data_IF_064362007907
#
_entry.id   IF_064362007907
#
_cell.length_a   1.000
_cell.length_b   1.000
_cell.length_c   1.000
_cell.angle_alpha   90.00
_cell.angle_beta   90.00
_cell.angle_gamma   90.00
#
_symmetry.space_group_name_H-M   'P 1'
#
loop_
_entity.id
_entity.type
_entity.pdbx_description
1 polymer ?
#
# COMPACT_ATOMS: atom_id res chain seq x y z
N UNK A 1 7.00 17.73 -15.20
CA UNK A 1 6.93 16.46 -14.76
C UNK A 1 6.64 16.22 -13.16
N UNK A 2 5.37 15.93 -12.74
CA UNK A 2 4.99 16.14 -11.36
C UNK A 2 5.42 14.66 -10.55
N UNK A 3 6.17 15.35 -9.45
CA UNK A 3 6.84 13.94 -8.40
C UNK A 3 5.65 13.37 -7.79
N UNK A 4 6.17 12.44 -8.40
CA UNK A 4 4.79 11.20 -7.32
C UNK A 4 5.56 10.38 -6.32
N UNK A 5 5.33 11.05 -4.94
CA UNK A 5 6.31 10.54 -3.67
C UNK A 5 5.49 9.24 -3.19
N UNK A 6 4.58 8.87 -3.80
CA UNK A 6 4.12 7.36 -2.99
C UNK A 6 4.36 6.02 -4.36
N UNK A 7 4.79 7.05 -5.94
CA UNK A 7 5.40 6.10 -6.77
C UNK A 7 6.86 5.69 -6.38
N UNK A 8 7.62 6.85 -5.84
CA UNK A 8 9.17 6.49 -5.60
C UNK A 8 9.40 5.86 -4.23
N UNK A 9 8.31 6.08 -2.99
CA UNK A 9 8.33 5.32 -1.36
C UNK A 9 8.25 3.37 -2.31
N UNK A 10 7.19 3.14 -3.13
CA UNK A 10 6.87 1.77 -3.62
C UNK A 10 8.29 1.34 -4.54
N UNK A 11 8.91 1.93 -5.48
CA UNK A 11 9.71 1.42 -6.10
C UNK A 11 10.89 1.71 -5.08
N UNK A 12 11.45 2.49 -4.16
CA UNK A 12 12.44 2.36 -3.36
C UNK A 12 12.46 0.91 -2.57
N UNK A 13 11.26 0.62 -2.22
CA UNK A 13 11.18 -0.52 -1.56
C UNK A 13 11.64 -1.65 -2.27
N UNK A 14 10.95 -1.81 -3.34
CA UNK A 14 10.19 -3.04 -4.21
C UNK A 14 12.24 -2.69 -4.60
N UNK A 15 12.81 -1.87 -5.16
CA UNK A 15 14.36 -1.99 -5.59
C UNK A 15 15.28 -2.37 -4.44
N UNK A 16 15.09 -2.36 -2.91
CA UNK A 16 16.10 -2.48 -1.62
C UNK A 16 15.79 -3.98 -1.84
N UNK A 17 13.97 -4.36 -1.64
CA UNK A 17 14.09 -5.92 -1.73
C UNK A 17 15.03 -6.87 -2.74
N UNK A 18 14.95 -6.36 -3.73
CA UNK A 18 15.50 -6.85 -5.01
C UNK A 18 17.07 -6.79 -4.85
N UNK A 19 17.27 -6.25 -4.22
CA UNK A 19 18.82 -5.73 -3.83
C UNK A 19 19.23 -6.31 -2.21
N UNK A 20 18.53 -6.76 -1.87
CA UNK A 20 18.65 -7.96 -0.26
C UNK A 20 19.20 -6.11 0.35
N UNK A 21 18.89 -5.02 0.46
CA UNK A 21 19.52 -4.05 1.35
C UNK A 21 18.59 -3.87 2.65
N UNK A 22 19.07 -3.77 3.24
CA UNK A 22 18.60 -3.94 4.80
C UNK A 22 17.66 -2.31 5.25
N UNK A 23 18.52 -1.25 4.46
CA UNK A 23 17.75 -0.20 4.56
C UNK A 23 17.33 1.33 3.56
N UNK A 24 16.30 1.90 3.87
CA UNK A 24 15.75 2.68 2.35
C UNK A 24 15.47 3.69 3.02
N UNK A 25 15.49 4.85 2.46
CA UNK A 25 15.64 6.05 2.68
C UNK A 25 14.59 6.74 2.03
N UNK A 26 12.93 7.14 1.78
CA UNK A 26 12.36 8.25 1.54
C UNK A 26 12.10 8.99 2.45
N UNK A 27 11.33 10.07 1.63
CA UNK A 27 10.60 11.26 2.05
C UNK A 27 9.62 10.95 2.97
N UNK A 28 9.58 11.63 4.35
CA UNK A 28 9.09 11.13 4.98
C UNK A 28 7.62 12.56 5.08
N UNK A 29 6.51 11.65 4.60
CA UNK A 29 5.41 12.48 4.58
C UNK A 29 4.35 11.92 5.41
N UNK A 30 3.06 12.70 6.18
CA UNK A 30 2.08 11.89 6.61
C UNK A 30 1.26 10.50 5.87
N UNK A 31 1.84 10.53 4.50
CA UNK A 31 1.16 9.61 3.73
C UNK A 31 2.05 8.39 3.39
N UNK A 32 3.49 8.94 3.29
CA UNK A 32 4.56 7.53 3.48
C UNK A 32 4.48 7.00 4.97
N UNK A 33 4.82 8.06 5.94
CA UNK A 33 4.50 7.16 7.04
C UNK A 33 3.75 6.16 7.15
N UNK A 34 2.51 6.81 7.00
CA UNK A 34 1.39 5.63 7.05
C UNK A 34 1.13 4.29 6.53
N UNK A 35 1.73 4.52 5.34
CA UNK A 35 1.79 3.39 4.36
C UNK A 35 2.89 2.26 5.05
N UNK A 36 4.31 2.88 5.23
CA UNK A 36 4.76 2.24 5.84
C UNK A 36 4.49 1.42 7.16
N UNK A 37 3.66 2.04 8.00
CA UNK A 37 3.26 1.47 9.47
C UNK A 37 2.26 0.61 8.62
N UNK A 38 1.04 0.69 8.07
CA UNK A 38 0.42 -0.54 7.18
C UNK A 38 1.14 -1.37 6.85
N UNK A 39 2.37 -1.62 6.18
CA UNK A 39 3.36 -2.20 5.39
C UNK A 39 4.01 -3.17 6.30
N UNK A 40 4.61 -2.40 7.91
CA UNK A 40 4.78 -2.95 8.93
C UNK A 40 4.14 -4.21 9.78
N UNK A 41 2.72 -3.38 9.98
CA UNK A 41 1.80 -4.66 10.80
C UNK A 41 1.27 -5.90 9.92
N UNK A 42 1.33 -5.37 8.68
CA UNK A 42 0.66 -6.46 7.41
C UNK A 42 1.96 -7.93 7.31
N UNK A 43 3.44 -7.27 7.20
CA UNK A 43 3.98 -7.76 6.69
C UNK A 43 4.45 -8.92 7.65
N UNK A 44 4.36 -8.60 9.28
CA UNK A 44 5.06 -9.58 9.98
C UNK A 44 3.81 -11.12 10.02
N UNK A 45 2.68 -11.13 9.44
CA UNK A 45 1.93 -12.17 9.31
C UNK A 45 2.65 -13.31 8.69
N UNK A 46 3.78 -13.59 8.01
CA UNK A 46 4.44 -14.97 7.81
C UNK A 46 5.01 -16.12 8.66
N UNK A 47 3.50 -16.77 9.36
CA UNK A 47 4.23 -17.68 10.20
C UNK A 47 4.99 -19.07 9.45
N UNK A 48 5.78 -19.45 10.04
CA UNK A 48 6.01 -21.17 9.38
C UNK A 48 6.65 -21.36 7.99
N UNK A 49 8.00 -21.50 8.06
CA UNK A 49 8.68 -22.36 7.43
C UNK A 49 8.94 -21.11 6.14
N UNK A 50 10.21 -20.88 5.87
CA UNK A 50 11.27 -20.14 4.49
C UNK A 50 10.26 -19.91 3.30
N UNK A 51 9.71 -19.20 3.58
CA UNK A 51 9.67 -18.25 1.50
C UNK A 51 9.43 -17.17 1.75
N UNK A 52 10.85 -16.42 1.51
CA UNK A 52 11.12 -14.74 1.50
C UNK A 52 9.90 -14.16 -0.16
N UNK A 53 8.94 -14.61 0.01
CA UNK A 53 7.71 -14.39 -1.02
C UNK A 53 7.75 -12.79 -1.52
N UNK A 54 8.86 -12.18 -2.32
CA UNK A 54 8.94 -10.76 -2.63
C UNK A 54 7.39 -10.21 -2.64
N UNK A 55 7.50 -9.30 -1.80
CA UNK A 55 6.71 -7.60 -1.53
C UNK A 55 6.58 -7.27 -3.03
N UNK A 56 5.35 -7.49 -3.60
CA UNK A 56 4.76 -7.39 -4.88
C UNK A 56 3.74 -5.73 -4.05
N UNK A 57 4.16 -4.38 -4.85
CA UNK A 57 3.65 -3.37 -4.39
C UNK A 57 3.30 -2.49 -6.37
N UNK A 58 2.11 -2.05 -5.74
CA UNK A 58 1.79 -1.78 -7.56
C UNK A 58 0.94 0.02 -6.62
N UNK A 59 1.02 0.90 -7.23
CA UNK A 59 0.84 2.11 -7.51
C UNK A 59 -0.71 2.32 -8.56
N UNK A 60 -1.82 2.62 -7.44
CA UNK A 60 -2.97 2.30 -8.60
C UNK A 60 -3.37 3.74 -9.47
N UNK A 61 -4.09 4.21 -8.07
CA UNK A 61 -4.44 5.72 -8.34
C UNK A 61 -2.86 6.70 -8.59
N UNK A 62 -2.95 8.05 -9.34
CA UNK A 62 -1.50 8.26 -9.84
C UNK A 62 -1.95 9.90 -9.96
N UNK A 63 -0.97 10.64 -10.38
CA UNK A 63 -1.33 12.38 -9.87
C UNK A 63 -1.94 12.67 -11.71
N UNK A 64 -1.76 12.20 -12.77
CA UNK A 64 -3.10 12.10 -13.89
C UNK A 64 -3.73 11.04 -14.15
N UNK A 65 -4.22 10.08 -12.85
CA UNK A 65 -5.50 9.46 -12.95
C UNK A 65 -5.82 9.05 -12.04
N UNK A 66 -6.45 9.68 -10.63
CA UNK A 66 -7.22 9.63 -9.63
C UNK A 66 -8.23 8.25 -9.51
N UNK A 67 -7.69 7.56 -9.08
CA UNK A 67 -8.87 5.97 -9.02
C UNK A 67 -9.56 5.92 -7.16
N UNK A 68 -10.79 6.67 -7.20
CA UNK A 68 -11.70 6.49 -6.48
C UNK A 68 -13.07 5.54 -6.46
N UNK A 69 -13.08 4.93 -4.91
CA UNK A 69 -14.19 4.26 -5.03
C UNK A 69 -14.85 4.49 -3.65
N UNK A 70 -16.63 3.79 -4.07
CA UNK A 70 -16.99 4.00 -2.70
C UNK A 70 -17.22 2.82 -1.95
N UNK A 71 -17.16 2.11 -0.04
CA UNK A 71 -16.92 1.15 0.48
C UNK A 71 -17.60 0.20 0.14
N UNK A 72 -18.55 -0.33 -1.14
CA UNK A 72 -18.75 -1.26 -1.65
C UNK A 72 -17.99 -1.95 -2.96
N UNK A 73 -17.88 -1.05 -3.35
CA UNK A 73 -16.81 -0.85 -4.70
C UNK A 73 -15.54 -1.03 -4.57
N UNK A 74 -14.73 -1.22 -3.39
CA UNK A 74 -13.73 -1.36 -2.66
C UNK A 74 -13.28 -2.93 -3.45
N UNK A 75 -11.99 -2.70 -4.50
CA UNK A 75 -11.37 -3.86 -5.10
C UNK A 75 -10.58 -4.90 -4.17
N UNK A 76 -11.17 -6.19 -4.00
CA UNK A 76 -10.21 -7.08 -3.60
C UNK A 76 -8.69 -7.40 -4.21
N UNK A 77 -7.71 -7.84 -3.71
CA UNK A 77 -6.62 -8.01 -4.17
C UNK A 77 -6.44 -9.23 -4.09
N UNK A 78 -5.69 -9.97 -5.18
CA UNK A 78 -5.88 -11.96 -4.70
C UNK A 78 -7.20 -12.45 -4.05
N UNK A 79 -8.14 -12.20 -4.81
CA UNK A 79 -9.18 -13.17 -3.70
C UNK A 79 -9.28 -12.08 -1.88
N UNK A 80 -8.88 -11.62 -1.66
CA UNK A 80 -8.71 -11.11 -0.01
C UNK A 80 -7.22 -11.64 0.18
N UNK A 81 -6.57 -12.28 -0.15
CA UNK A 81 -4.95 -12.21 -0.26
C UNK A 81 -4.27 -10.85 0.48
N UNK A 82 -4.70 -10.08 -1.06
CA UNK A 82 -3.81 -8.87 -0.90
C UNK A 82 -4.25 -8.27 -0.10
N UNK A 83 -3.74 -6.88 0.09
CA UNK A 83 -4.15 -5.86 0.55
C UNK A 83 -4.24 -4.62 -0.25
N UNK A 84 -5.58 -4.03 -0.06
CA UNK A 84 -5.56 -2.53 -0.55
C UNK A 84 -5.08 -1.28 0.53
N UNK A 85 -4.71 -0.99 -0.33
CA UNK A 85 -4.31 0.87 0.73
C UNK A 85 -5.13 2.01 0.15
N UNK A 86 -5.92 2.40 0.86
CA UNK A 86 -6.70 3.58 0.94
C UNK A 86 -6.37 4.76 1.32
N UNK A 87 -6.56 6.22 0.87
CA UNK A 87 -6.87 7.30 0.89
C UNK A 87 -8.20 7.52 1.67
N UNK A 88 -8.96 8.27 2.94
CA UNK A 88 -10.11 8.04 3.00
C UNK A 88 -10.37 9.59 4.24
N UNK A 89 -11.32 9.88 4.20
CA UNK A 89 -12.06 11.13 5.28
C UNK A 89 -11.59 11.38 6.72
N UNK A 90 -11.28 9.57 7.21
CA UNK A 90 -10.88 9.65 8.15
C UNK A 90 -9.40 9.11 8.27
N UNK A 91 -8.69 9.31 7.48
CA UNK A 91 -6.89 8.83 6.98
C UNK A 91 -6.81 7.97 6.27
N UNK A 92 -5.71 7.33 6.23
CA UNK A 92 -4.76 6.09 5.26
C UNK A 92 -5.45 4.74 6.04
N UNK A 93 -5.67 4.01 5.50
CA UNK A 93 -6.05 2.52 6.22
C UNK A 93 -6.45 1.41 5.22
N UNK A 94 -6.54 0.13 5.41
CA UNK A 94 -6.64 -0.97 4.87
C UNK A 94 -7.95 -1.17 3.94
N UNK A 95 -8.16 -2.23 3.01
CA UNK A 95 -9.54 -2.29 2.26
C UNK A 95 -10.80 -3.07 3.29
N UNK A 96 -9.85 -3.84 4.27
CA UNK A 96 -10.51 -4.44 5.27
C UNK A 96 -11.45 -3.05 6.82
N UNK A 97 -10.01 -2.20 6.64
CA UNK A 97 -10.69 -1.23 7.95
C UNK A 97 -11.75 -0.02 6.73
N UNK A 98 -11.44 0.30 6.18
CA UNK A 98 -12.40 1.06 5.16
C UNK A 98 -13.79 -0.07 4.88
N UNK A 99 -13.67 -0.99 4.12
CA UNK A 99 -14.95 -2.05 4.36
C UNK A 99 -16.04 -2.06 5.80
N UNK A 100 -14.95 -1.84 7.24
CA UNK A 100 -15.68 -2.33 8.41
C UNK A 100 -16.06 -0.82 8.51
N UNK A 101 -15.86 0.16 8.67
CA UNK A 101 -16.41 1.57 8.42
C UNK A 101 -17.46 2.27 7.48
N UNK A 102 -17.49 1.11 6.66
CA UNK A 102 -18.25 1.81 5.15
C UNK A 102 -17.90 3.05 4.66
N UNK A 103 -16.52 2.84 4.63
CA UNK A 103 -15.97 4.70 3.85
C UNK A 103 -15.08 4.01 2.90
N UNK A 104 -15.45 5.13 1.59
CA UNK A 104 -14.78 4.60 0.49
C UNK A 104 -13.11 5.90 0.25
N UNK A 105 -13.07 5.68 -0.52
CA UNK A 105 -11.98 6.86 -0.81
C UNK A 105 -10.58 6.36 -1.67
N UNK A 106 -9.67 7.36 -2.39
CA UNK A 106 -8.73 7.18 -2.97
C UNK A 106 -7.67 5.77 -3.15
N UNK A 107 -7.81 4.78 -4.11
CA UNK A 107 -7.25 3.64 -3.91
C UNK A 107 -5.57 3.83 -3.97
N UNK A 108 -4.78 3.84 -3.15
CA UNK A 108 -3.26 4.52 -3.23
C UNK A 108 -2.43 3.31 -3.81
N UNK A 109 -2.38 2.65 -3.47
CA UNK A 109 -1.80 0.83 -3.65
C UNK A 109 -2.50 -0.73 -3.75
N UNK A 110 -2.10 -1.44 -4.27
CA UNK A 110 -2.24 -2.99 -3.81
C UNK A 110 -0.75 -3.48 -3.69
N UNK A 111 -0.85 -4.29 -2.53
CA UNK A 111 0.09 -5.23 -1.48
C UNK A 111 -0.12 -6.68 -1.69
N UNK A 112 0.97 -7.32 -2.03
CA UNK A 112 0.23 -9.15 -2.36
C UNK A 112 1.65 -9.02 -2.56
#
# INVERSE_FOLDING_TARGET
MGKDTIADLLTSIRNADMNKKGTVRVVSTNITENIVKILLREGRKTRKGIYRTRTFLKRISRPGLRIYTNYQGIPEVLGGMGISILSTSRGIMTDREARLNRIGGEVLCYIW
#
